data_IF_950690278569
#
_entry.id   IF_950690278569
#
_cell.length_a   1.000
_cell.length_b   1.000
_cell.length_c   1.000
_cell.angle_alpha   90.00
_cell.angle_beta   90.00
_cell.angle_gamma   90.00
#
_symmetry.space_group_name_H-M   'P 1'
#
loop_
_entity.id
_entity.type
_entity.pdbx_description
1 polymer ?
#
# COMPACT_ATOMS: atom_id res chain seq x y z
N UNK A 1 27.26 -14.04 -8.79
CA UNK A 1 28.16 -12.77 -8.77
C UNK A 1 27.86 -11.86 -7.60
N UNK A 2 28.84 -11.60 -6.27
CA UNK A 2 28.40 -11.25 -5.30
C UNK A 2 28.42 -9.76 -5.21
N UNK A 3 27.70 -9.10 -4.29
CA UNK A 3 27.61 -7.56 -4.43
C UNK A 3 27.97 -6.97 -3.37
N UNK A 4 28.67 -6.15 -2.64
CA UNK A 4 29.45 -5.19 -1.90
C UNK A 4 28.79 -4.29 -0.81
N UNK A 5 28.22 -4.06 -0.18
CA UNK A 5 27.01 -3.20 0.21
C UNK A 5 27.55 -2.68 1.78
N UNK A 6 27.89 -1.30 1.66
CA UNK A 6 28.36 -0.21 3.30
C UNK A 6 26.90 -0.39 4.14
N UNK A 7 27.00 -0.78 5.34
CA UNK A 7 26.16 -0.48 6.61
C UNK A 7 26.12 0.37 7.24
N UNK A 8 25.17 0.84 7.51
CA UNK A 8 25.72 2.01 9.27
C UNK A 8 25.63 0.69 10.62
N UNK A 9 26.37 1.02 10.98
CA UNK A 9 26.44 0.24 12.50
C UNK A 9 25.66 -0.62 12.69
N UNK A 10 24.67 0.66 12.94
CA UNK A 10 23.18 0.36 13.52
C UNK A 10 22.41 -1.16 12.52
N UNK A 11 22.40 -0.53 11.66
CA UNK A 11 22.19 -2.04 10.11
C UNK A 11 22.99 -3.12 10.54
N UNK A 12 24.36 -3.10 10.97
CA UNK A 12 25.27 -4.23 10.82
C UNK A 12 24.70 -4.94 12.70
N UNK A 13 24.28 -4.52 13.47
CA UNK A 13 24.32 -4.50 14.85
C UNK A 13 22.45 -5.33 14.58
N UNK A 14 22.02 -4.91 14.07
CA UNK A 14 20.38 -5.26 13.65
C UNK A 14 20.35 -7.06 12.63
N UNK A 15 21.32 -6.79 11.75
CA UNK A 15 21.66 -8.03 11.15
C UNK A 15 22.55 -8.78 11.63
N UNK A 16 23.42 -8.55 12.36
CA UNK A 16 23.91 -9.27 13.35
C UNK A 16 23.25 -10.70 14.44
N UNK A 17 22.09 -9.36 15.08
CA UNK A 17 21.21 -10.05 16.08
C UNK A 17 20.20 -10.96 15.43
N UNK A 18 19.59 -10.58 14.11
CA UNK A 18 19.09 -11.29 13.46
C UNK A 18 19.46 -12.45 13.24
N UNK A 19 20.77 -12.82 12.43
CA UNK A 19 21.45 -14.03 12.43
C UNK A 19 21.97 -14.96 13.81
N UNK A 20 21.72 -13.94 14.61
CA UNK A 20 22.48 -14.68 16.06
C UNK A 20 21.01 -15.49 16.91
N UNK A 21 19.97 -14.74 16.84
CA UNK A 21 18.87 -15.39 16.98
C UNK A 21 18.64 -16.79 16.34
N UNK A 22 19.22 -17.51 15.44
CA UNK A 22 19.30 -18.41 14.37
C UNK A 22 17.72 -18.39 13.99
N UNK A 23 17.52 -17.44 13.17
CA UNK A 23 16.32 -17.40 12.73
C UNK A 23 16.55 -17.02 11.06
N UNK A 24 17.93 -16.76 10.91
CA UNK A 24 18.49 -16.83 9.49
C UNK A 24 20.26 -17.17 10.06
N UNK A 25 20.60 -17.92 8.78
CA UNK A 25 21.54 -18.21 8.26
C UNK A 25 22.65 -17.75 8.14
N UNK A 26 22.73 -16.63 7.64
CA UNK A 26 23.72 -15.68 7.14
C UNK A 26 23.16 -14.09 7.21
N UNK A 27 23.86 -13.23 6.71
CA UNK A 27 23.57 -11.51 6.85
C UNK A 27 22.75 -11.45 5.40
N UNK A 28 23.59 -11.92 4.27
CA UNK A 28 22.82 -12.09 2.97
C UNK A 28 21.19 -12.34 2.86
N UNK A 29 21.22 -13.70 4.15
CA UNK A 29 19.42 -14.02 3.70
C UNK A 29 18.78 -12.66 4.45
N UNK A 30 19.57 -12.18 5.83
CA UNK A 30 18.47 -11.21 6.39
C UNK A 30 18.38 -10.01 5.02
N UNK A 31 19.33 -9.95 4.82
CA UNK A 31 19.04 -8.71 3.56
C UNK A 31 17.93 -9.10 2.52
N UNK A 32 18.13 -10.12 1.72
CA UNK A 32 17.47 -10.43 0.48
C UNK A 32 15.84 -10.29 0.86
N UNK A 33 15.77 -10.85 2.44
CA UNK A 33 14.48 -10.79 3.06
C UNK A 33 13.75 -9.39 3.28
N UNK A 34 14.63 -9.13 4.00
CA UNK A 34 14.72 -7.35 4.06
C UNK A 34 14.27 -6.43 2.64
N UNK A 35 14.65 -7.02 1.74
CA UNK A 35 14.59 -6.37 -0.16
C UNK A 35 13.05 -7.13 -0.15
N UNK A 36 12.77 -7.74 -0.46
CA UNK A 36 11.64 -8.77 -0.60
C UNK A 36 10.14 -7.96 -0.21
N UNK A 37 10.83 -7.84 1.64
CA UNK A 37 9.73 -7.08 2.12
C UNK A 37 9.40 -5.43 1.49
N UNK A 38 10.74 -5.08 1.12
CA UNK A 38 10.46 -3.55 0.48
C UNK A 38 10.04 -3.66 -0.81
N UNK A 39 10.37 -4.56 -1.31
CA UNK A 39 9.52 -4.64 -3.15
C UNK A 39 7.97 -4.84 -2.78
N UNK A 40 7.08 -5.99 -2.27
CA UNK A 40 6.32 -6.03 -2.15
C UNK A 40 5.55 -4.80 -1.13
N UNK A 41 6.24 -4.00 -0.16
CA UNK A 41 5.71 -2.57 0.11
C UNK A 41 5.45 -1.85 -0.76
N UNK A 42 6.51 -1.36 -2.07
CA UNK A 42 6.38 -0.22 -2.82
C UNK A 42 5.66 -1.47 -4.01
N UNK A 43 5.80 -2.43 -4.33
CA UNK A 43 4.33 -2.39 -5.20
C UNK A 43 3.04 -2.63 -4.71
N UNK A 44 2.55 -2.27 -3.47
CA UNK A 44 1.00 -2.25 -2.92
C UNK A 44 0.81 -1.01 -2.79
N UNK A 45 2.35 0.45 -3.00
CA UNK A 45 2.05 1.78 -2.61
C UNK A 45 1.62 1.99 -4.20
N UNK A 46 2.25 1.29 -5.30
CA UNK A 46 2.52 1.85 -6.53
C UNK A 46 0.55 1.52 -7.01
N UNK A 47 -0.01 -0.26 -6.69
CA UNK A 47 -1.00 -0.39 -6.68
C UNK A 47 -2.03 0.73 -6.22
N UNK A 48 -2.02 1.29 -5.19
CA UNK A 48 -2.68 1.84 -4.45
C UNK A 48 -3.17 3.39 -4.95
N UNK A 49 -1.81 3.94 -5.57
CA UNK A 49 -1.16 5.07 -6.17
C UNK A 49 -2.34 4.94 -7.16
N UNK A 50 -2.08 4.07 -7.98
CA UNK A 50 -2.73 3.85 -9.74
C UNK A 50 -4.33 3.77 -9.22
N UNK A 51 -5.15 2.75 -8.33
CA UNK A 51 -6.35 2.91 -8.12
C UNK A 51 -6.83 4.08 -7.76
N UNK A 52 -5.89 4.80 -6.85
CA UNK A 52 -6.49 6.73 -6.69
C UNK A 52 -6.36 7.40 -7.58
N UNK A 53 -5.37 7.17 -8.55
CA UNK A 53 -5.77 8.55 -9.84
C UNK A 53 -6.75 7.80 -10.83
N UNK A 54 -7.16 6.23 -10.83
CA UNK A 54 -8.35 6.13 -11.08
C UNK A 54 -9.60 6.41 -10.61
N UNK A 55 -9.57 6.49 -9.48
CA UNK A 55 -10.96 7.16 -8.98
C UNK A 55 -10.59 8.44 -8.94
N UNK A 56 -10.47 9.13 -9.25
CA UNK A 56 -9.89 10.55 -9.47
C UNK A 56 -10.72 11.04 -10.91
N UNK A 57 -9.62 9.84 -11.88
CA UNK A 57 -10.16 10.33 -13.10
C UNK A 57 -11.72 9.97 -13.71
N UNK A 58 -12.17 9.02 -12.94
CA UNK A 58 -13.57 8.68 -13.34
C UNK A 58 -14.16 9.61 -12.25
N UNK A 59 -13.85 10.48 -11.28
CA UNK A 59 -14.52 11.63 -10.53
C UNK A 59 -14.26 12.55 -11.27
N UNK A 60 -13.36 12.87 -12.13
CA UNK A 60 -13.56 13.79 -13.21
C UNK A 60 -14.23 14.28 -14.56
N UNK A 61 -14.35 12.72 -14.82
CA UNK A 61 -15.26 12.29 -15.54
C UNK A 61 -16.57 12.16 -15.10
N UNK A 62 -17.40 12.21 -14.65
CA UNK A 62 -18.59 11.86 -14.08
C UNK A 62 -19.60 13.48 -14.00
N UNK A 63 -18.75 14.43 -14.46
CA UNK A 63 -19.38 15.30 -15.18
C UNK A 63 -19.51 17.00 -14.40
N UNK A 64 -20.34 17.22 -14.06
CA UNK A 64 -20.16 19.22 -13.94
C UNK A 64 -20.63 18.87 -12.02
N UNK A 65 -19.38 18.85 -10.79
CA UNK A 65 -19.21 19.45 -10.04
C UNK A 65 -21.08 19.80 -9.81
N UNK A 66 -21.64 19.35 -8.41
CA UNK A 66 -22.72 19.92 -7.81
C UNK A 66 -22.90 20.32 -6.41
N UNK A 67 -23.35 21.32 -6.04
CA UNK A 67 -22.98 21.61 -4.64
C UNK A 67 -23.71 20.57 -3.44
N UNK A 68 -22.64 19.90 -2.58
CA UNK A 68 -23.04 18.87 -1.81
C UNK A 68 -24.13 19.56 -0.55
N UNK A 69 -24.84 18.83 -0.09
CA UNK A 69 -25.95 18.35 0.27
C UNK A 69 -26.14 17.01 0.91
N UNK A 70 -26.20 17.16 2.27
CA UNK A 70 -25.84 15.81 2.87
C UNK A 70 -27.55 15.35 3.03
N UNK A 71 -28.43 16.08 3.02
CA UNK A 71 -29.79 15.27 3.45
C UNK A 71 -30.62 14.87 1.83
N UNK A 72 -30.02 15.75 0.92
CA UNK A 72 -30.29 15.27 -0.48
C UNK A 72 -29.46 13.61 -0.38
N UNK A 73 -28.19 13.69 -0.22
CA UNK A 73 -27.42 12.38 -0.72
C UNK A 73 -28.11 11.09 0.72
N UNK A 74 -28.81 11.36 1.60
CA UNK A 74 -29.28 10.41 2.06
C UNK A 74 -30.77 9.86 1.28
N UNK A 75 -31.39 10.98 1.40
CA UNK A 75 -32.66 10.33 0.84
C UNK A 75 -32.36 10.26 -0.74
N UNK A 76 -31.47 10.53 -1.41
CA UNK A 76 -31.06 9.49 -2.74
C UNK A 76 -30.90 8.11 -2.23
N UNK A 77 -29.92 7.96 -1.59
CA UNK A 77 -29.97 6.93 -0.84
C UNK A 77 -31.08 5.61 -0.70
N UNK A 78 -31.62 6.22 0.41
CA UNK A 78 -33.02 5.62 1.13
C UNK A 78 -34.18 5.06 -0.37
N UNK A 79 -34.05 6.36 -0.95
CA UNK A 79 -35.56 6.06 -2.54
C UNK A 79 -34.48 4.90 -3.52
N UNK A 80 -32.66 4.75 -3.65
CA UNK A 80 -32.67 3.78 -4.38
C UNK A 80 -32.64 2.27 -3.60
N UNK A 81 -32.59 2.19 -2.10
CA UNK A 81 -32.58 0.89 -1.50
C UNK A 81 -33.81 0.44 -1.38
N UNK A 82 -35.19 1.31 -1.84
CA UNK A 82 -36.65 0.66 -1.35
C UNK A 82 -36.72 0.16 -3.10
N UNK A 83 -36.36 1.06 -4.05
CA UNK A 83 -36.14 0.56 -5.63
C UNK A 83 -35.38 -0.89 -5.33
N UNK A 84 -34.76 -1.53 -4.95
CA UNK A 84 -33.72 -2.55 -4.84
C UNK A 84 -34.28 -3.78 -3.88
N UNK A 85 -35.19 -3.42 -3.19
CA UNK A 85 -35.94 -4.44 -2.44
C UNK A 85 -36.78 -5.46 -3.56
N UNK A 86 -36.65 -6.58 -3.69
CA UNK A 86 -37.28 -7.18 -4.41
C UNK A 86 -38.63 -7.21 -4.41
#
# INVERSE_FOLDING_TARGET
MGMNVNLTPQLEELVRSKVASGMYTSASEVVREALRLMDEQDRLRATRLEQLRNDVREGLASGTSQPWSASLAKSEARARRVRKTP
#
